data_IF_375389231424
#
_entry.id   IF_375389231424
#
_cell.length_a   1.000
_cell.length_b   1.000
_cell.length_c   1.000
_cell.angle_alpha   90.00
_cell.angle_beta   90.00
_cell.angle_gamma   90.00
#
_symmetry.space_group_name_H-M   'P 1'
#
loop_
_entity.id
_entity.type
_entity.pdbx_description
1 polymer ?
#
# COMPACT_ATOMS: atom_id res chain seq x y z
N UNK A 1 9.70 -16.53 -13.81
CA UNK A 1 9.54 -16.55 -15.61
C UNK A 1 11.01 -15.49 -15.56
N UNK A 2 12.09 -16.17 -16.52
CA UNK A 2 12.99 -15.38 -17.12
C UNK A 2 12.88 -14.34 -18.07
N UNK A 3 13.04 -12.80 -17.22
CA UNK A 3 12.88 -11.44 -17.82
C UNK A 3 13.22 -11.09 -18.84
N UNK A 4 14.18 -11.68 -18.62
CA UNK A 4 14.77 -11.22 -20.14
C UNK A 4 14.20 -11.60 -21.77
N UNK A 5 13.08 -11.99 -21.54
CA UNK A 5 12.17 -12.49 -22.20
C UNK A 5 11.52 -11.47 -23.37
N UNK A 6 11.30 -10.66 -23.00
CA UNK A 6 10.35 -9.14 -22.99
C UNK A 6 10.74 -7.86 -23.09
N UNK A 7 10.29 -7.58 -24.53
CA UNK A 7 10.69 -6.65 -25.18
C UNK A 7 10.66 -5.29 -24.84
N UNK A 8 9.89 -4.87 -23.71
CA UNK A 8 8.77 -4.19 -22.93
C UNK A 8 8.65 -3.96 -21.75
N UNK A 9 7.92 -3.15 -20.84
CA UNK A 9 7.48 -2.84 -19.70
C UNK A 9 6.15 -1.71 -19.84
N UNK A 10 4.77 -2.42 -19.28
CA UNK A 10 4.14 -1.15 -19.52
C UNK A 10 3.55 -1.25 -17.67
N UNK A 11 2.96 0.16 -17.95
CA UNK A 11 2.39 0.56 -16.94
C UNK A 11 0.88 0.62 -16.94
N UNK A 12 0.13 0.31 -15.68
CA UNK A 12 -1.30 0.39 -16.01
C UNK A 12 -1.85 0.87 -14.39
N UNK A 13 -2.14 2.11 -14.55
CA UNK A 13 -2.69 2.81 -13.35
C UNK A 13 -3.57 3.80 -13.01
N UNK A 14 -4.25 3.31 -12.14
CA UNK A 14 -5.60 3.77 -11.48
C UNK A 14 -5.44 5.01 -10.65
N UNK A 15 -5.62 6.26 -10.71
CA UNK A 15 -6.00 7.37 -9.66
C UNK A 15 -6.79 6.78 -8.46
N UNK A 16 -6.30 6.85 -7.34
CA UNK A 16 -6.80 6.99 -6.36
C UNK A 16 -8.22 7.65 -6.22
N UNK A 17 -9.36 7.73 -5.36
CA UNK A 17 -10.59 8.69 -4.77
C UNK A 17 -11.28 9.25 -6.18
N UNK A 18 -10.99 8.85 -7.31
CA UNK A 18 -11.08 9.74 -8.57
C UNK A 18 -12.76 9.35 -9.13
N UNK A 19 -13.60 8.04 -8.53
CA UNK A 19 -14.56 7.10 -8.97
C UNK A 19 -14.32 7.05 -10.20
N UNK A 20 -13.13 6.71 -10.94
CA UNK A 20 -12.88 5.96 -12.03
C UNK A 20 -13.94 4.61 -12.35
N UNK A 21 -14.07 4.66 -13.80
CA UNK A 21 -15.49 3.40 -13.85
C UNK A 21 -14.85 1.97 -14.21
N UNK A 22 -13.16 2.01 -13.91
CA UNK A 22 -12.44 0.88 -13.93
C UNK A 22 -11.35 1.15 -12.91
N UNK A 23 -11.27 0.19 -12.01
CA UNK A 23 -10.49 0.89 -11.28
C UNK A 23 -10.77 1.32 -9.96
N UNK A 24 -12.12 2.20 -9.90
CA UNK A 24 -12.79 3.02 -8.85
C UNK A 24 -13.65 2.05 -8.17
N UNK A 25 -13.14 0.49 -8.00
CA UNK A 25 -14.10 -0.70 -6.79
C UNK A 25 -12.66 -1.78 -6.45
N UNK A 26 -12.86 -2.11 -5.82
CA UNK A 26 -12.33 -3.32 -4.60
C UNK A 26 -11.56 -4.00 -5.93
N UNK A 27 -10.05 -4.31 -6.57
CA UNK A 27 -10.01 -5.38 -7.61
C UNK A 27 -10.82 -5.40 -8.94
N UNK A 28 -11.51 -4.66 -9.23
CA UNK A 28 -12.13 -4.27 -10.49
C UNK A 28 -11.04 -4.02 -11.89
N UNK A 29 -10.01 -3.49 -11.04
CA UNK A 29 -8.89 -3.23 -12.47
C UNK A 29 -8.12 -4.60 -12.69
N UNK A 30 -7.90 -5.46 -11.49
CA UNK A 30 -7.04 -6.88 -11.19
C UNK A 30 -7.39 -7.22 -13.06
N UNK A 31 -8.42 -8.06 -13.79
CA UNK A 31 -8.50 -8.56 -14.28
C UNK A 31 -7.36 -8.16 -15.57
N UNK A 32 -7.31 -6.56 -15.94
CA UNK A 32 -6.91 -5.90 -17.33
C UNK A 32 -5.58 -5.77 -16.85
N UNK A 33 -4.99 -5.77 -15.31
CA UNK A 33 -3.45 -5.74 -15.24
C UNK A 33 -3.04 -7.11 -15.57
N UNK A 34 -4.00 -8.22 -15.44
CA UNK A 34 -3.22 -9.24 -15.11
C UNK A 34 -3.79 -9.94 -16.94
N UNK A 35 -4.69 -9.42 -17.49
CA UNK A 35 -4.46 -9.58 -19.25
C UNK A 35 -3.29 -8.65 -19.48
N UNK A 36 -2.51 -8.22 -19.31
CA UNK A 36 -1.68 -7.07 -19.86
C UNK A 36 -0.27 -8.12 -19.20
N UNK A 37 -0.11 -8.46 -18.16
CA UNK A 37 0.67 -9.10 -17.54
C UNK A 37 1.48 -10.66 -18.08
N UNK A 38 0.39 -11.17 -19.22
CA UNK A 38 0.45 -12.26 -19.54
C UNK A 38 1.71 -11.85 -20.59
N UNK A 39 1.55 -11.11 -20.88
CA UNK A 39 2.42 -10.02 -22.62
C UNK A 39 3.61 -9.90 -22.17
N UNK A 40 4.31 -8.72 -21.19
CA UNK A 40 4.83 -8.30 -20.56
C UNK A 40 4.78 -7.87 -19.17
N UNK A 41 6.05 -7.57 -18.28
CA UNK A 41 5.74 -7.51 -17.04
C UNK A 41 5.06 -5.73 -17.28
N UNK A 42 3.91 -5.57 -15.95
CA UNK A 42 3.03 -4.64 -15.87
C UNK A 42 3.60 -3.57 -14.52
N UNK A 43 4.10 -2.70 -14.86
CA UNK A 43 3.96 -1.60 -12.98
C UNK A 43 2.37 -1.62 -13.15
N UNK A 44 1.36 -1.64 -11.70
CA UNK A 44 0.93 -1.20 -11.21
C UNK A 44 1.03 -0.41 -9.82
N UNK A 45 -0.08 0.26 -9.65
CA UNK A 45 -0.40 1.16 -8.56
C UNK A 45 -1.27 0.18 -7.18
N UNK A 46 -0.92 0.58 -5.77
CA UNK A 46 -1.93 -0.20 -5.06
C UNK A 46 -3.45 -0.19 -5.84
N UNK A 47 -4.18 0.84 -5.90
CA UNK A 47 -5.31 0.79 -6.78
C UNK A 47 -6.12 0.25 -7.67
N UNK A 48 -4.87 -0.27 -8.45
CA UNK A 48 -5.41 -0.68 -9.73
C UNK A 48 -5.13 -2.65 -9.64
N UNK A 49 -4.37 -2.85 -8.47
CA UNK A 49 -4.63 -4.39 -8.07
C UNK A 49 -5.07 -4.73 -6.36
N UNK A 50 -5.00 -3.67 -5.75
CA UNK A 50 -5.97 -4.22 -4.18
C UNK A 50 -7.21 -4.77 -4.13
N UNK A 51 -7.77 -5.35 -3.62
CA UNK A 51 -9.02 -5.37 -3.14
C UNK A 51 -9.02 -6.09 -1.52
N UNK A 52 -9.41 -5.77 -0.78
CA UNK A 52 -9.43 -5.72 0.52
C UNK A 52 -8.13 -7.09 0.82
N UNK A 53 -8.59 -7.54 1.45
CA UNK A 53 -7.96 -9.07 1.56
C UNK A 53 -7.43 -9.97 0.64
N UNK A 54 -8.19 -9.47 -0.41
CA UNK A 54 -7.59 -10.03 -1.97
C UNK A 54 -6.61 -9.20 -2.96
N UNK A 55 -5.82 -9.83 -3.43
CA UNK A 55 -4.59 -8.54 -4.73
C UNK A 55 -4.41 -9.44 -5.81
N UNK A 56 -4.63 -8.91 -7.10
CA UNK A 56 -4.69 -9.29 -8.43
C UNK A 56 -3.29 -9.38 -8.75
N UNK A 57 -1.99 -9.02 -7.99
CA UNK A 57 -0.69 -9.28 -8.05
C UNK A 57 -0.52 -10.12 -8.12
N UNK A 58 0.26 -10.89 -9.39
CA UNK A 58 0.99 -11.70 -9.91
C UNK A 58 2.30 -11.87 -9.83
N UNK A 59 2.98 -13.13 -11.11
CA UNK A 59 4.53 -12.93 -10.59
C UNK A 59 5.46 -12.55 -11.80
N UNK A 60 4.53 -11.22 -12.50
CA UNK A 60 4.86 -10.55 -13.73
C UNK A 60 4.47 -8.91 -13.26
N UNK A 61 3.67 -8.95 -12.23
CA UNK A 61 3.19 -7.54 -11.78
C UNK A 61 4.42 -7.14 -11.07
N UNK A 62 4.38 -5.91 -11.23
CA UNK A 62 5.51 -4.68 -10.47
C UNK A 62 4.88 -3.78 -9.68
N UNK A 63 4.49 -3.81 -8.13
CA UNK A 63 4.16 -3.20 -7.22
C UNK A 63 4.50 -2.21 -6.60
N UNK A 64 3.97 -1.14 -7.30
CA UNK A 64 4.68 0.26 -6.47
C UNK A 64 4.01 1.43 -6.13
N UNK A 65 3.79 2.25 -5.26
CA UNK A 65 3.23 3.64 -4.97
C UNK A 65 3.36 5.21 -5.96
N UNK A 66 2.39 5.57 -6.02
CA UNK A 66 2.17 6.64 -6.88
C UNK A 66 3.40 7.74 -7.35
N UNK A 67 3.92 7.81 -5.87
CA UNK A 67 5.11 8.68 -6.11
C UNK A 67 6.89 8.09 -6.89
N UNK A 68 6.95 6.87 -6.67
CA UNK A 68 7.89 6.12 -6.94
C UNK A 68 7.68 5.90 -8.42
N UNK A 69 6.10 5.79 -8.78
CA UNK A 69 6.11 5.40 -10.13
C UNK A 69 6.00 6.79 -11.00
N UNK A 70 5.68 8.23 -10.38
CA UNK A 70 6.29 9.34 -10.55
C UNK A 70 7.75 9.84 -11.18
N UNK A 71 7.93 9.30 -10.04
CA UNK A 71 9.53 9.78 -9.95
C UNK A 71 10.44 8.83 -10.66
N UNK A 72 10.14 7.41 -10.79
CA UNK A 72 10.65 6.73 -12.12
C UNK A 72 9.94 7.25 -13.39
N UNK A 73 9.15 7.86 -14.14
CA UNK A 73 8.79 8.37 -15.45
C UNK A 73 9.19 9.88 -15.35
N UNK A 74 9.49 10.76 -14.39
CA UNK A 74 10.44 11.83 -14.70
C UNK A 74 12.05 11.11 -14.43
N UNK A 75 12.20 10.40 -14.69
CA UNK A 75 13.83 9.35 -14.35
C UNK A 75 14.49 10.15 -13.07
N UNK A 76 13.97 10.26 -12.34
CA UNK A 76 14.82 10.67 -10.81
C UNK A 76 15.03 9.82 -9.95
N UNK A 77 14.61 8.45 -10.17
CA UNK A 77 14.99 7.13 -9.95
C UNK A 77 15.10 5.69 -10.48
N UNK A 78 15.34 4.78 -10.41
CA UNK A 78 15.15 3.35 -10.93
C UNK A 78 14.67 2.82 -10.03
N UNK A 79 13.90 1.85 -10.46
CA UNK A 79 13.36 0.73 -9.84
C UNK A 79 13.85 -0.54 -10.44
N UNK A 80 14.12 -1.37 -9.29
CA UNK A 80 14.55 -2.74 -9.43
C UNK A 80 13.90 -4.02 -8.58
N UNK A 81 13.28 -5.02 -9.31
CA UNK A 81 12.34 -5.71 -9.22
C UNK A 81 12.33 -6.44 -7.80
N UNK A 82 11.98 -6.64 -6.42
CA UNK A 82 12.61 -7.30 -5.91
C UNK A 82 12.13 -8.45 -5.42
N UNK A 83 12.39 -9.88 -4.76
CA UNK A 83 12.26 -11.08 -4.45
C UNK A 83 12.73 -11.35 -2.97
N UNK A 84 11.81 -11.65 -2.33
CA UNK A 84 12.11 -12.22 -0.93
C UNK A 84 12.70 -10.73 0.22
N UNK A 85 11.96 -9.80 0.23
CA UNK A 85 12.38 -8.89 0.72
C UNK A 85 12.34 -9.03 2.47
N UNK A 86 13.31 -8.54 2.96
CA UNK A 86 13.20 -8.37 4.89
C UNK A 86 12.23 -7.57 4.95
N UNK A 87 10.95 -7.70 5.85
CA UNK A 87 9.85 -7.07 5.89
C UNK A 87 10.00 -6.50 7.45
N UNK A 88 9.57 -5.56 7.75
CA UNK A 88 9.62 -5.00 8.72
C UNK A 88 8.20 -4.29 8.95
N UNK A 89 7.63 -4.49 10.23
CA UNK A 89 6.20 -3.91 10.65
C UNK A 89 6.11 -3.10 11.25
N UNK A 90 5.22 -2.10 10.94
CA UNK A 90 5.06 -0.56 11.86
C UNK A 90 3.87 -0.55 12.25
N UNK A 91 3.62 -0.91 13.50
CA UNK A 91 2.44 -0.36 14.08
C UNK A 91 2.23 1.28 15.19
N UNK A 92 1.02 1.28 14.41
CA UNK A 92 0.44 2.71 15.65
C UNK A 92 0.42 2.37 16.64
N UNK A 93 0.43 2.98 17.95
CA UNK A 93 0.43 2.54 18.92
C UNK A 93 -1.23 2.67 19.55
N UNK A 94 -2.02 3.42 18.82
CA UNK A 94 -3.63 3.29 19.32
C UNK A 94 -3.57 2.06 18.64
N UNK A 95 -3.22 1.06 18.37
CA UNK A 95 -4.11 -0.19 17.76
C UNK A 95 -4.43 -0.81 19.28
N UNK A 96 -5.70 -1.11 19.82
CA UNK A 96 -6.11 -1.84 21.09
C UNK A 96 -5.25 -3.09 20.67
N UNK A 97 -4.74 -3.84 22.19
CA UNK A 97 -4.46 -4.59 22.16
C UNK A 97 -4.52 -6.37 21.73
N UNK A 98 -5.89 -6.42 21.82
CA UNK A 98 -6.74 -7.28 21.06
C UNK A 98 -6.57 -7.58 19.93
N UNK A 99 -6.52 -6.55 19.33
CA UNK A 99 -6.84 -6.55 17.11
C UNK A 99 -4.73 -6.63 16.94
N UNK A 100 -4.04 -5.89 17.99
CA UNK A 100 -2.86 -6.15 17.98
C UNK A 100 -2.21 -7.76 17.61
N UNK A 101 -2.91 -8.26 18.82
CA UNK A 101 -2.65 -9.68 18.98
C UNK A 101 -2.94 -10.67 17.90
N UNK A 102 -4.56 -9.86 16.84
CA UNK A 102 -4.69 -10.91 15.72
C UNK A 102 -3.96 -10.41 14.89
N UNK A 103 -2.91 -9.52 14.51
CA UNK A 103 -1.64 -9.06 13.72
C UNK A 103 -0.14 -9.92 13.89
N UNK A 104 -0.14 -10.11 15.46
CA UNK A 104 0.87 -10.99 15.48
C UNK A 104 0.59 -12.54 14.94
N UNK A 105 -0.22 -12.98 15.58
CA UNK A 105 -1.02 -14.26 15.00
C UNK A 105 -0.62 -14.22 13.62
N UNK A 106 -1.26 -13.51 12.83
CA UNK A 106 -1.61 -13.24 11.52
C UNK A 106 0.10 -13.47 10.78
N UNK A 107 1.07 -12.36 11.06
CA UNK A 107 2.00 -12.30 10.97
C UNK A 107 3.01 -13.80 10.88
N UNK A 108 3.10 -14.20 12.60
CA UNK A 108 3.70 -15.64 12.62
C UNK A 108 2.91 -16.60 12.08
N UNK A 109 1.77 -16.72 10.97
CA UNK A 109 1.14 -17.78 10.36
C UNK A 109 1.82 -17.39 8.54
N UNK A 110 1.99 -16.03 8.40
CA UNK A 110 2.60 -15.53 6.94
C UNK A 110 3.85 -16.12 7.24
N UNK A 111 4.80 -15.78 8.06
CA UNK A 111 6.31 -16.59 8.30
C UNK A 111 6.36 -18.02 7.98
N UNK A 112 5.64 -18.63 8.75
CA UNK A 112 5.45 -20.09 8.98
C UNK A 112 5.05 -20.77 7.30
N UNK A 113 4.03 -20.42 6.95
CA UNK A 113 3.32 -20.74 5.69
C UNK A 113 3.85 -20.26 4.62
N UNK A 114 4.06 -19.28 4.30
CA UNK A 114 4.89 -18.62 3.15
C UNK A 114 5.95 -18.05 3.06
N UNK A 115 6.32 -18.57 4.19
CA UNK A 115 8.15 -18.43 4.56
C UNK A 115 8.79 -17.01 4.36
N UNK A 116 7.59 -16.18 4.29
CA UNK A 116 7.69 -14.81 4.71
C UNK A 116 9.66 -14.14 5.20
N UNK A 117 10.10 -13.83 5.19
CA UNK A 117 11.12 -12.87 5.88
C UNK A 117 10.75 -11.77 6.79
N UNK A 118 10.14 -11.61 7.38
CA UNK A 118 9.65 -10.77 8.72
C UNK A 118 10.40 -10.63 9.71
N UNK A 119 10.99 -9.83 10.30
CA UNK A 119 12.30 -9.63 10.49
C UNK A 119 11.39 -9.19 12.36
N UNK A 120 10.42 -8.61 12.20
CA UNK A 120 10.05 -7.93 13.89
C UNK A 120 9.06 -6.57 13.29
N UNK A 121 9.02 -6.34 14.80
CA UNK A 121 7.94 -4.69 14.00
C UNK A 121 8.63 -3.88 15.43
N UNK A 122 8.57 -2.66 14.47
CA UNK A 122 8.17 -1.44 15.83
C UNK A 122 7.31 -0.74 15.81
N UNK A 123 6.76 0.30 17.22
CA UNK A 123 5.70 0.97 17.34
C UNK A 123 5.86 2.19 17.34
N UNK A 124 5.26 2.93 16.96
CA UNK A 124 5.01 4.42 16.69
C UNK A 124 4.99 4.87 18.39
N UNK A 125 5.99 5.93 18.45
CA UNK A 125 5.93 6.67 20.00
C UNK A 125 4.99 7.24 20.63
N UNK A 126 3.97 7.43 19.63
CA UNK A 126 2.94 8.30 19.90
C UNK A 126 2.05 7.84 18.93
N UNK A 127 0.42 8.08 19.71
CA UNK A 127 -0.82 7.76 18.10
C UNK A 127 -0.71 8.55 16.91
N UNK A 128 -0.60 7.67 15.51
CA UNK A 128 -0.33 8.24 14.60
C UNK A 128 -1.53 9.51 13.90
N UNK A 129 -2.67 9.57 14.58
CA UNK A 129 -3.83 10.23 14.39
C UNK A 129 -4.21 9.99 12.56
N UNK A 130 -4.66 9.33 12.43
CA UNK A 130 -5.60 9.41 10.77
C UNK A 130 -6.74 9.37 10.53
N UNK A 131 -7.13 10.34 10.03
CA UNK A 131 -8.43 10.88 9.54
C UNK A 131 -8.55 10.62 8.21
N UNK A 132 -9.72 10.24 7.84
CA UNK A 132 -10.15 10.80 6.73
C UNK A 132 -11.84 11.07 6.22
N UNK A 133 -11.52 11.64 5.06
CA UNK A 133 -12.66 12.62 4.58
C UNK A 133 -13.02 12.34 2.90
N UNK A 134 -14.28 12.71 2.04
CA UNK A 134 -14.69 13.19 1.47
C UNK A 134 -14.20 14.50 0.88
N UNK A 135 -13.75 15.78 0.21
CA UNK A 135 -13.72 16.51 0.29
C UNK A 135 -15.11 16.92 -0.97
N UNK A 136 -15.28 18.33 -0.34
CA UNK A 136 -15.75 18.70 -1.42
C UNK A 136 -16.02 18.39 -2.87
N UNK A 137 -14.93 18.19 -3.53
CA UNK A 137 -14.61 18.22 -4.74
C UNK A 137 -15.26 16.54 -5.61
N UNK A 138 -15.26 15.83 -4.15
CA UNK A 138 -15.87 14.40 -4.60
C UNK A 138 -14.74 13.52 -4.16
N UNK A 139 -13.08 13.86 -4.01
CA UNK A 139 -12.13 13.01 -3.90
C UNK A 139 -11.68 12.60 -2.18
N UNK A 140 -11.77 11.44 -2.28
CA UNK A 140 -11.38 10.75 -1.01
C UNK A 140 -9.94 11.24 -1.01
N UNK A 141 -9.68 11.85 0.87
CA UNK A 141 -8.79 12.60 1.17
C UNK A 141 -8.56 12.15 2.38
N UNK A 142 -7.33 12.65 3.02
CA UNK A 142 -7.43 12.32 4.58
C UNK A 142 -6.15 13.43 4.81
N UNK A 143 -6.05 12.95 6.56
CA UNK A 143 -5.26 13.90 7.11
C UNK A 143 -4.17 12.88 8.40
N UNK A 144 -3.23 13.32 8.40
CA UNK A 144 -2.28 12.36 9.36
C UNK A 144 -1.67 13.18 10.13
N UNK A 145 -2.22 12.84 11.63
CA UNK A 145 -1.94 14.01 12.77
C UNK A 145 -0.37 13.96 13.27
N UNK A 146 0.39 12.86 12.90
CA UNK A 146 1.43 12.82 14.34
C UNK A 146 2.46 12.14 12.96
N UNK A 147 2.96 12.83 11.67
CA UNK A 147 3.49 12.44 10.76
C UNK A 147 4.98 11.64 10.68
N UNK A 148 5.50 12.30 11.71
CA UNK A 148 6.94 12.12 12.40
C UNK A 148 7.35 10.78 12.98
N UNK A 149 5.99 10.28 14.15
CA UNK A 149 6.00 9.30 14.69
C UNK A 149 6.35 7.68 13.55
N UNK A 150 5.61 7.97 12.44
CA UNK A 150 5.69 6.99 11.24
C UNK A 150 7.06 7.10 11.08
N UNK A 151 7.12 8.20 10.43
CA UNK A 151 8.89 8.70 10.04
C UNK A 151 9.75 7.97 10.85
N UNK A 152 9.96 8.89 11.99
CA UNK A 152 10.52 7.95 13.54
C UNK A 152 11.00 6.58 13.36
N UNK A 153 9.54 5.41 13.18
CA UNK A 153 9.76 4.11 13.74
C UNK A 153 9.95 3.60 12.26
N UNK A 154 9.93 4.08 10.96
CA UNK A 154 10.20 3.53 9.92
C UNK A 154 11.81 3.89 9.75
N UNK A 155 12.42 4.42 10.08
CA UNK A 155 14.08 4.90 10.23
C UNK A 155 14.53 3.87 11.22
N UNK A 156 14.11 3.44 12.23
CA UNK A 156 14.20 2.34 13.18
C UNK A 156 14.22 1.00 12.48
N UNK A 157 13.35 0.73 11.85
CA UNK A 157 13.24 -0.54 10.97
C UNK A 157 13.92 -0.88 9.80
N UNK A 158 14.58 0.31 8.91
CA UNK A 158 15.47 0.42 8.30
C UNK A 158 16.89 0.69 8.57
N UNK A 159 17.13 0.93 9.81
CA UNK A 159 18.56 1.17 10.23
C UNK A 159 18.54 -0.63 11.13
N UNK A 160 17.74 -1.16 11.38
CA UNK A 160 17.90 -2.56 11.46
C UNK A 160 17.78 -3.73 10.50
N UNK A 161 18.14 -3.52 9.18
CA UNK A 161 18.11 -3.56 7.65
C UNK A 161 17.14 -3.94 7.04
N UNK A 162 15.70 -3.54 7.37
CA UNK A 162 14.38 -3.76 6.67
C UNK A 162 14.08 -3.41 5.13
N UNK A 163 13.75 -4.23 4.14
CA UNK A 163 14.08 -4.00 2.77
C UNK A 163 13.01 -3.23 2.35
N UNK A 164 11.81 -3.86 3.01
CA UNK A 164 9.97 -3.11 3.09
C UNK A 164 9.60 -3.46 4.37
N UNK A 165 8.29 -1.99 4.18
CA UNK A 165 8.19 -1.78 5.62
C UNK A 165 6.27 -2.19 5.27
N UNK A 166 5.65 -2.63 6.15
CA UNK A 166 4.10 -3.06 6.02
C UNK A 166 3.70 -1.86 7.71
N UNK A 167 2.52 -1.21 7.08
CA UNK A 167 2.44 -0.22 7.97
C UNK A 167 0.88 -0.66 8.46
N UNK A 168 0.97 -0.24 9.42
CA UNK A 168 -1.03 -0.59 10.32
C UNK A 168 -1.18 0.28 11.06
N UNK A 169 -2.04 1.37 10.65
CA UNK A 169 -2.46 2.32 12.02
C UNK A 169 -3.72 2.22 11.79
N UNK A 170 -4.12 2.74 13.06
CA UNK A 170 -5.19 2.88 13.81
C UNK A 170 -5.91 3.93 13.36
N UNK A 171 -7.82 3.88 13.29
CA UNK A 171 -8.52 4.76 12.63
C UNK A 171 -9.93 4.24 12.73
N UNK A 172 -10.72 5.37 13.20
CA UNK A 172 -11.81 5.16 13.77
C UNK A 172 -12.42 4.60 12.32
N UNK A 173 -13.72 3.74 12.48
CA UNK A 173 -14.84 3.44 11.61
C UNK A 173 -15.74 4.55 10.85
N UNK A 174 -15.50 4.36 9.68
CA UNK A 174 -16.59 5.87 9.08
C UNK A 174 -18.14 5.66 9.54
N UNK A 175 -18.53 7.06 9.93
CA UNK A 175 -19.93 7.05 10.21
C UNK A 175 -21.08 6.72 8.90
N UNK A 176 -20.61 6.97 7.54
CA UNK A 176 -21.08 6.92 6.50
C UNK A 176 -20.55 5.75 5.51
N UNK A 177 -20.12 4.56 6.32
CA UNK A 177 -19.48 3.44 5.14
C UNK A 177 -20.09 2.72 4.59
N UNK A 178 -21.50 2.80 4.85
CA UNK A 178 -23.25 2.27 4.36
C UNK A 178 -23.44 2.83 2.81
N UNK A 179 -22.64 3.95 2.36
CA UNK A 179 -22.87 4.44 0.98
C UNK A 179 -21.89 4.12 -0.28
N UNK A 180 -20.73 3.59 0.33
CA UNK A 180 -19.82 2.64 -0.18
C UNK A 180 -19.98 1.59 -0.82
N UNK A 181 -20.41 0.52 0.37
CA UNK A 181 -20.68 -0.85 0.27
C UNK A 181 -22.13 -1.24 -0.37
N UNK A 182 -23.55 -0.14 -0.18
CA UNK A 182 -24.22 0.42 -0.67
C UNK A 182 -24.72 0.23 -2.18
N UNK A 183 -23.82 1.25 -2.59
CA UNK A 183 -24.43 2.23 -3.73
C UNK A 183 -23.63 2.26 -4.71
N UNK A 184 -21.98 2.09 -4.53
CA UNK A 184 -20.85 1.45 -5.04
C UNK A 184 -20.62 3.94 -5.42
N UNK A 185 -19.60 4.18 -4.11
CA UNK A 185 -19.13 5.23 -4.47
C UNK A 185 -17.63 5.74 -4.42
N UNK A 186 -17.13 6.47 -3.64
CA UNK A 186 -15.71 6.57 -3.85
C UNK A 186 -15.11 5.63 -2.34
N UNK A 187 -14.16 5.31 -2.53
CA UNK A 187 -13.74 4.73 -1.34
C UNK A 187 -12.75 5.93 -0.10
N UNK A 188 -13.55 5.95 1.23
CA UNK A 188 -12.54 7.26 2.11
C UNK A 188 -11.86 6.82 2.34
N UNK A 189 -11.56 5.16 2.54
CA UNK A 189 -10.07 5.11 2.62
C UNK A 189 -8.73 5.34 2.14
N UNK A 190 -8.88 5.44 0.64
CA UNK A 190 -7.83 4.98 0.06
C UNK A 190 -6.78 6.25 -0.30
N UNK A 191 -7.88 7.66 -0.02
CA UNK A 191 -7.19 8.42 0.01
C UNK A 191 -6.00 8.81 1.13
N UNK A 192 -6.33 8.14 2.41
CA UNK A 192 -5.26 8.73 3.67
C UNK A 192 -4.57 7.16 3.40
N UNK A 193 -4.72 6.01 2.94
CA UNK A 193 -3.28 5.07 2.71
C UNK A 193 -2.71 5.20 1.42
N UNK A 194 -2.72 6.37 0.87
CA UNK A 194 -2.16 6.62 -0.93
C UNK A 194 -1.21 7.76 0.06
N UNK A 195 -1.75 9.11 1.13
CA UNK A 195 -0.86 9.85 1.93
C UNK A 195 -0.36 9.30 2.60
N UNK A 196 -0.05 7.99 3.06
CA UNK A 196 1.06 7.67 4.35
C UNK A 196 2.30 6.95 3.65
N UNK A 197 1.54 6.13 2.64
CA UNK A 197 2.71 5.46 1.27
C UNK A 197 3.57 6.21 0.91
N UNK A 198 2.96 7.72 0.46
CA UNK A 198 3.53 8.77 -0.24
C UNK A 198 4.67 9.27 0.29
N UNK A 199 3.99 9.71 2.10
CA UNK A 199 5.18 10.40 3.08
C UNK A 199 5.70 9.58 3.49
N UNK A 200 6.17 7.87 3.43
CA UNK A 200 6.80 7.16 3.89
C UNK A 200 8.15 7.12 2.39
N UNK A 201 7.55 6.86 1.30
CA UNK A 201 8.64 6.64 0.29
C UNK A 201 9.31 7.82 -0.37
N UNK A 202 8.41 9.58 0.07
CA UNK A 202 9.54 10.37 -0.89
C UNK A 202 10.20 10.83 0.23
N UNK A 203 10.01 10.02 1.93
CA UNK A 203 11.29 10.81 2.82
C UNK A 203 12.46 9.58 2.75
N UNK A 204 11.95 8.42 2.86
CA UNK A 204 13.23 7.33 3.08
C UNK A 204 14.17 6.35 1.60
N UNK A 205 12.91 7.18 0.49
CA UNK A 205 14.10 6.86 -0.61
C UNK A 205 15.20 8.25 -1.09
N UNK A 206 15.32 9.14 -0.40
CA UNK A 206 16.06 10.38 -0.52
C UNK A 206 17.19 9.71 0.00
#
# INVERSE_FOLDING_TARGET
>A
MNRDNYDFIAACLVPTGVGASIGGFAGDASPYVNLLSKVCPVIANPNAVNAAVFSGVNENVLYTEGWAVDAFFRGEIAMRPSKFNKIGVLFDVAIPKKVFNVHLNTINAAKSVYAMDIMGYEMTDEPVGVEFFIAESGISSGKINNPDTLLKSAEKLLARGAEAIAIVCCFDTPENDDDYGKNGGVDPVGGVEAMISHLITEKVER
#
